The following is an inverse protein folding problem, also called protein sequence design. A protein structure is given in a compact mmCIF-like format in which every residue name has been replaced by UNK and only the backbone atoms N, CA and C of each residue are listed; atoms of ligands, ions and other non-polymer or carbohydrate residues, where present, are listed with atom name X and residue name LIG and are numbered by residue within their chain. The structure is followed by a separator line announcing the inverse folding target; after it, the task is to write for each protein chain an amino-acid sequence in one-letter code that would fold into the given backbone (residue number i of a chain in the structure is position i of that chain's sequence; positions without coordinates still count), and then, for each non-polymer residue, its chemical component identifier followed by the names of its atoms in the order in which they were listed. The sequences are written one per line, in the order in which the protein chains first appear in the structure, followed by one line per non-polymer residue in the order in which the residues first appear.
data_IF_064393515096
#
_entry.id   IF_064393515096
#
_cell.length_a   1.000
_cell.length_b   1.000
_cell.length_c   1.000
_cell.angle_alpha   90.00
_cell.angle_beta   90.00
_cell.angle_gamma   90.00
#
_symmetry.space_group_name_H-M   'P 1'
#
loop_
_entity.id
_entity.type
_entity.pdbx_description
1 polymer ?
#
# COMPACT_ATOMS: atom_id res chain seq x y z
N UNK A 1 -19.62 -24.60 -53.38
CA UNK A 1 -18.61 -25.02 -52.02
C UNK A 1 -17.84 -24.11 -51.31
N UNK A 2 -17.27 -22.83 -51.86
CA UNK A 2 -16.82 -22.27 -51.34
C UNK A 2 -17.10 -21.21 -50.54
N UNK A 3 -18.35 -20.80 -51.01
CA UNK A 3 -18.76 -20.05 -49.64
C UNK A 3 -18.89 -20.39 -48.03
N UNK A 4 -19.25 -21.99 -48.20
CA UNK A 4 -19.50 -22.52 -46.87
C UNK A 4 -17.98 -22.29 -46.04
N UNK A 5 -16.47 -22.55 -46.56
CA UNK A 5 -15.86 -22.80 -46.66
C UNK A 5 -15.20 -21.32 -45.53
N UNK A 6 -15.87 -19.82 -45.98
CA UNK A 6 -15.32 -18.53 -45.82
C UNK A 6 -16.42 -18.35 -44.63
N UNK A 7 -17.33 -18.70 -44.30
CA UNK A 7 -17.79 -18.67 -43.17
C UNK A 7 -17.54 -19.23 -41.98
N UNK A 8 -16.96 -20.69 -41.93
CA UNK A 8 -15.92 -21.36 -40.86
C UNK A 8 -15.12 -20.60 -40.77
N UNK A 9 -14.59 -20.18 -41.55
CA UNK A 9 -13.25 -18.92 -41.33
C UNK A 9 -13.25 -18.06 -40.15
N UNK A 10 -14.21 -17.15 -40.88
CA UNK A 10 -14.71 -16.11 -40.38
C UNK A 10 -15.34 -16.23 -38.46
N UNK A 11 -15.91 -17.30 -38.98
CA UNK A 11 -16.02 -17.73 -37.44
C UNK A 11 -15.39 -17.47 -36.47
N UNK A 12 -14.39 -18.29 -36.81
CA UNK A 12 -13.37 -18.99 -35.90
C UNK A 12 -12.26 -17.60 -35.63
N UNK A 13 -11.82 -16.70 -36.50
CA UNK A 13 -11.73 -15.19 -36.46
C UNK A 13 -12.23 -14.56 -35.21
N UNK A 14 -13.45 -14.71 -35.58
CA UNK A 14 -14.28 -13.59 -34.17
C UNK A 14 -14.43 -14.33 -32.75
N UNK A 15 -14.45 -15.75 -32.82
CA UNK A 15 -14.13 -16.41 -31.50
C UNK A 15 -13.19 -16.40 -31.10
N UNK A 16 -11.88 -16.06 -32.12
CA UNK A 16 -10.72 -16.30 -31.32
C UNK A 16 -10.56 -14.58 -30.47
N UNK A 17 -10.65 -13.75 -31.71
CA UNK A 17 -10.59 -12.58 -31.14
C UNK A 17 -11.40 -12.12 -29.88
N UNK A 18 -13.00 -12.27 -29.92
CA UNK A 18 -13.65 -11.86 -28.96
C UNK A 18 -13.34 -13.14 -27.95
N UNK A 19 -12.79 -14.12 -27.51
CA UNK A 19 -11.65 -14.46 -26.36
C UNK A 19 -10.55 -13.98 -25.60
N UNK A 20 -9.86 -13.44 -26.53
CA UNK A 20 -8.51 -13.12 -26.34
C UNK A 20 -8.85 -11.21 -25.60
N UNK A 21 -10.11 -10.91 -26.16
CA UNK A 21 -10.58 -9.70 -26.00
C UNK A 21 -11.24 -9.69 -24.32
N UNK A 22 -11.63 -10.92 -24.10
CA UNK A 22 -12.38 -11.28 -22.84
C UNK A 22 -10.91 -12.04 -21.93
N UNK A 23 -10.19 -12.52 -22.39
CA UNK A 23 -9.17 -12.91 -21.34
C UNK A 23 -8.10 -11.57 -20.96
N UNK A 24 -8.34 -10.53 -21.79
CA UNK A 24 -7.53 -9.59 -21.57
C UNK A 24 -7.90 -8.68 -20.44
N UNK A 25 -9.44 -8.95 -20.12
CA UNK A 25 -10.05 -7.65 -19.33
C UNK A 25 -10.15 -8.30 -18.08
N UNK A 26 -9.36 -9.35 -17.88
CA UNK A 26 -9.54 -10.14 -16.26
C UNK A 26 -7.78 -10.01 -15.05
N UNK A 27 -6.99 -8.92 -15.53
CA UNK A 27 -6.16 -8.59 -15.05
C UNK A 27 -6.62 -7.03 -14.81
N UNK A 28 -7.11 -6.55 -13.15
CA UNK A 28 -6.74 -5.92 -12.62
C UNK A 28 -5.71 -5.68 -12.33
N UNK A 29 -4.70 -4.61 -13.11
CA UNK A 29 -3.24 -4.59 -13.01
C UNK A 29 -3.41 -4.03 -11.68
N UNK A 30 -2.27 -4.76 -10.62
CA UNK A 30 -2.29 -4.27 -9.27
C UNK A 30 -1.13 -2.91 -9.32
N UNK A 31 -2.22 -1.78 -9.09
CA UNK A 31 -1.39 -0.71 -9.00
C UNK A 31 0.14 -0.53 -8.11
N UNK A 32 0.92 -0.20 -8.99
CA UNK A 32 2.32 -0.29 -7.90
C UNK A 32 2.82 1.34 -7.40
N UNK A 33 2.49 2.39 -7.21
CA UNK A 33 3.17 3.38 -6.94
C UNK A 33 4.53 3.03 -5.99
N UNK A 34 5.26 3.84 -6.29
CA UNK A 34 6.62 3.52 -6.10
C UNK A 34 7.34 4.90 -5.65
N UNK A 35 7.72 5.49 -4.90
CA UNK A 35 8.38 6.55 -4.25
C UNK A 35 9.88 6.24 -4.05
N UNK A 36 10.54 6.65 -4.87
CA UNK A 36 12.31 6.04 -4.97
C UNK A 36 12.97 7.46 -4.64
N UNK A 37 13.43 7.43 -3.40
CA UNK A 37 14.27 8.66 -2.85
C UNK A 37 13.32 9.93 -3.08
N UNK A 38 12.07 10.27 -3.37
CA UNK A 38 11.40 11.21 -3.50
C UNK A 38 10.29 11.57 -1.85
N UNK A 39 9.87 13.06 -2.29
CA UNK A 39 9.02 13.07 -0.89
C UNK A 39 7.39 13.12 -1.65
N UNK A 40 6.84 12.32 -1.12
CA UNK A 40 5.22 12.79 -1.37
C UNK A 40 4.78 13.41 -0.24
N UNK A 41 4.09 14.53 0.16
CA UNK A 41 3.69 15.30 1.16
C UNK A 41 1.96 15.72 0.55
N UNK A 42 1.23 15.40 1.51
CA UNK A 42 0.20 15.11 1.90
C UNK A 42 -0.54 16.92 2.61
N UNK A 43 -0.43 17.98 1.94
CA UNK A 43 -0.76 18.79 2.85
C UNK A 43 -2.20 18.30 3.64
N UNK A 44 -2.73 19.25 5.03
CA UNK A 44 -3.66 19.47 5.87
C UNK A 44 -5.17 19.22 4.54
N UNK A 45 -5.63 18.22 5.07
CA UNK A 45 -7.29 18.02 4.48
C UNK A 45 -6.54 17.15 3.18
N UNK A 46 -5.90 17.11 2.39
CA UNK A 46 -5.59 16.36 1.07
C UNK A 46 -5.89 14.87 1.50
N UNK A 47 -6.35 14.30 0.21
CA UNK A 47 -6.62 13.03 -0.32
C UNK A 47 -5.91 12.58 -1.51
N UNK A 48 -4.90 10.81 -0.73
CA UNK A 48 -4.44 10.08 -1.78
C UNK A 48 -5.06 8.70 -1.35
N UNK A 49 -5.35 8.38 -2.55
CA UNK A 49 -5.45 7.08 -2.66
C UNK A 49 -4.89 6.04 -4.28
N UNK A 50 -3.92 5.02 -3.35
CA UNK A 50 -3.56 3.88 -4.30
C UNK A 50 -4.15 2.69 -4.24
N UNK A 51 -4.87 2.71 -5.56
CA UNK A 51 -5.64 1.67 -5.88
C UNK A 51 -4.69 0.35 -5.87
N UNK A 52 -3.68 0.06 -4.94
CA UNK A 52 -3.21 -0.97 -5.09
C UNK A 52 -1.84 -1.04 -3.99
N UNK A 53 -0.45 -1.26 -4.60
CA UNK A 53 0.66 -1.23 -3.13
C UNK A 53 1.74 0.10 -3.67
N UNK A 54 1.53 0.65 -2.58
CA UNK A 54 2.60 1.95 -2.18
C UNK A 54 3.86 1.29 -1.67
N UNK A 55 5.28 1.40 -2.49
CA UNK A 55 6.45 1.11 -1.69
C UNK A 55 7.01 2.42 -1.90
N UNK A 56 7.67 2.60 -0.52
CA UNK A 56 8.87 3.23 -0.54
C UNK A 56 10.14 2.95 -0.14
N UNK A 57 11.34 3.58 -1.51
CA UNK A 57 12.58 2.86 -1.31
C UNK A 57 13.75 3.58 -1.67
N UNK A 58 14.90 3.80 -1.83
CA UNK A 58 15.73 4.26 -1.47
C UNK A 58 15.79 5.71 -0.63
N UNK A 59 15.09 6.01 0.82
CA UNK A 59 15.10 6.84 0.93
C UNK A 59 13.69 7.39 1.06
N UNK A 60 12.91 7.32 0.37
CA UNK A 60 11.56 7.69 -0.23
C UNK A 60 10.66 8.15 1.33
N UNK A 61 10.36 9.93 1.18
CA UNK A 61 9.54 10.26 2.60
C UNK A 61 7.91 10.26 2.42
N UNK A 62 6.82 9.85 2.69
CA UNK A 62 5.65 10.26 2.76
C UNK A 62 5.28 10.55 4.14
N UNK A 63 4.48 12.11 4.25
CA UNK A 63 4.27 12.86 4.67
C UNK A 63 2.69 12.74 4.66
N UNK A 64 1.81 12.44 5.66
CA UNK A 64 0.40 12.98 5.68
C UNK A 64 -0.23 13.76 6.90
N UNK A 65 0.09 15.60 6.44
CA UNK A 65 -0.18 16.39 7.77
C UNK A 65 -1.37 16.42 7.98
N UNK A 66 -2.04 17.35 9.22
CA UNK A 66 -3.01 17.17 9.72
C UNK A 66 -4.60 17.22 8.92
N UNK A 67 -5.26 16.21 9.49
CA UNK A 67 -6.46 16.09 8.70
C UNK A 67 -6.28 15.51 7.27
N UNK A 68 -5.35 14.81 6.68
CA UNK A 68 -5.07 14.60 5.93
C UNK A 68 -5.35 12.69 5.38
N UNK A 69 -5.89 12.38 4.72
CA UNK A 69 -6.02 10.89 4.19
C UNK A 69 -5.56 9.93 3.26
N UNK A 70 -5.11 9.17 3.93
CA UNK A 70 -4.32 8.09 2.82
C UNK A 70 -5.05 7.07 2.94
N UNK A 71 -5.24 6.18 1.74
CA UNK A 71 -6.02 5.13 1.72
C UNK A 71 -4.99 4.32 0.50
N UNK A 72 -4.94 2.90 0.79
CA UNK A 72 -3.64 2.10 0.24
C UNK A 72 -4.64 0.32 0.26
N UNK A 73 -5.02 0.41 -1.31
CA UNK A 73 -6.32 -1.16 -1.26
C UNK A 73 -5.09 -2.26 -1.25
N UNK A 74 -3.92 -2.35 -1.32
CA UNK A 74 -3.33 -3.28 -1.14
C UNK A 74 -1.96 -3.05 0.25
N UNK A 75 -0.96 -3.73 -0.57
CA UNK A 75 0.16 -3.55 0.50
C UNK A 75 1.08 -2.22 0.99
N UNK A 76 1.43 -1.64 2.17
CA UNK A 76 2.25 -0.58 2.18
C UNK A 76 3.62 -1.28 2.80
N UNK A 77 4.85 -0.75 1.68
CA UNK A 77 5.81 -1.44 2.00
C UNK A 77 7.28 -0.28 1.93
N UNK A 78 7.13 0.21 3.32
CA UNK A 78 8.17 0.81 3.50
C UNK A 78 10.14 0.67 3.44
N UNK A 79 10.11 0.20 2.96
CA UNK A 79 11.49 -0.69 2.47
C UNK A 79 12.55 -0.22 3.13
N UNK A 80 13.24 1.30 2.41
CA UNK A 80 13.64 2.44 3.43
C UNK A 80 13.42 3.76 3.07
N UNK A 81 13.45 4.84 3.81
CA UNK A 81 13.10 6.20 4.26
C UNK A 81 12.28 6.41 5.07
N UNK A 82 10.92 7.19 5.33
CA UNK A 82 9.96 7.08 6.70
C UNK A 82 8.97 7.43 5.87
N UNK A 83 7.87 6.88 6.24
CA UNK A 83 6.18 7.19 6.28
C UNK A 83 6.07 7.92 7.31
N UNK A 84 5.43 9.05 7.63
CA UNK A 84 5.02 9.90 8.85
C UNK A 84 3.42 10.33 8.55
N UNK A 85 3.00 10.27 9.83
CA UNK A 85 1.53 10.15 9.76
C UNK A 85 1.06 11.53 11.01
N UNK A 86 0.71 12.85 10.97
CA UNK A 86 0.63 13.57 12.00
C UNK A 86 -0.78 13.92 12.24
N UNK A 87 -0.97 14.95 13.78
CA UNK A 87 -1.90 15.30 13.83
C UNK A 87 -3.21 14.45 13.74
N UNK A 88 -4.20 14.87 13.24
CA UNK A 88 -5.31 14.32 12.87
C UNK A 88 -5.47 13.52 11.29
N UNK A 89 -4.19 13.35 10.79
CA UNK A 89 -4.31 12.25 9.87
C UNK A 89 -5.02 11.39 9.95
N UNK A 90 -5.42 10.45 9.06
CA UNK A 90 -6.05 8.93 8.71
C UNK A 90 -4.93 8.10 7.50
N UNK A 91 -5.58 6.85 7.65
CA UNK A 91 -4.06 6.42 7.17
C UNK A 91 -5.29 4.92 7.07
N UNK A 92 -5.48 4.43 5.67
CA UNK A 92 -6.19 2.86 6.07
C UNK A 92 -5.17 1.94 4.82
N UNK A 93 -4.47 1.33 5.09
CA UNK A 93 -3.93 0.01 4.69
C UNK A 93 -5.10 -1.37 4.88
N UNK A 94 -5.27 -1.50 3.69
CA UNK A 94 -6.14 -2.82 3.32
C UNK A 94 -5.44 -4.28 3.45
N UNK A 95 -4.24 -4.27 3.52
CA UNK A 95 -3.34 -5.55 3.05
C UNK A 95 -2.35 -5.20 4.53
N UNK A 96 -1.45 -5.38 4.34
CA UNK A 96 -0.23 -5.63 4.97
C UNK A 96 0.56 -4.26 4.68
N UNK A 97 0.76 -3.50 6.30
CA UNK A 97 1.83 -2.25 6.44
C UNK A 97 3.29 -3.38 6.57
N UNK A 98 4.77 -2.82 6.11
CA UNK A 98 5.92 -3.50 6.11
C UNK A 98 7.05 -2.57 6.03
N UNK A 99 7.53 -2.64 7.45
CA UNK A 99 8.94 -1.79 7.55
C UNK A 99 10.43 -2.37 7.10
N UNK A 100 11.35 -1.74 6.51
CA UNK A 100 12.51 -2.75 6.62
C UNK A 100 11.99 -4.22 5.63
N UNK A 101 12.64 -5.12 5.70
CA UNK A 101 12.58 -7.20 5.38
C UNK A 101 12.99 -6.57 3.44
N UNK A 102 13.79 -6.39 3.13
CA UNK A 102 14.59 -6.75 1.50
C UNK A 102 16.00 -5.91 1.77
N UNK A 103 16.93 -6.98 1.26
CA UNK A 103 18.46 -6.31 2.04
C UNK A 103 18.76 -4.91 1.16
N UNK A 104 18.12 -4.10 2.72
CA UNK A 104 18.69 -2.46 2.46
C UNK A 104 20.14 -2.63 2.91
N UNK A 105 21.27 -2.02 2.31
CA UNK A 105 22.45 -1.99 2.62
C UNK A 105 22.71 -0.44 3.30
N UNK A 106 21.55 0.47 3.38
CA UNK A 106 22.11 1.94 3.50
C UNK A 106 20.77 2.07 4.55
N UNK A 107 19.69 1.96 4.50
CA UNK A 107 18.66 2.44 5.77
C UNK A 107 17.00 1.71 5.81
N UNK A 108 17.08 1.41 7.05
CA UNK A 108 15.33 0.76 7.13
C UNK A 108 14.21 1.57 6.98
N UNK A 109 13.10 0.83 6.57
CA UNK A 109 12.01 1.52 6.98
C UNK A 109 11.61 2.17 8.14
N UNK A 110 11.17 3.37 8.01
CA UNK A 110 10.91 4.34 9.43
C UNK A 110 9.01 4.38 9.50
N UNK A 111 8.61 3.91 10.43
CA UNK A 111 6.88 4.62 10.47
C UNK A 111 6.60 5.50 11.81
N UNK A 112 5.76 6.19 11.52
CA UNK A 112 5.86 7.47 12.31
C UNK A 112 4.14 7.68 12.42
N UNK A 113 4.20 7.65 13.59
CA UNK A 113 2.57 7.89 14.06
C UNK A 113 2.12 8.75 15.21
N UNK A 114 1.93 9.87 14.70
CA UNK A 114 1.63 11.01 16.06
C UNK A 114 0.67 12.23 15.51
N UNK A 115 0.18 12.39 17.26
CA UNK A 115 -1.07 13.31 17.02
C UNK A 115 -1.93 12.65 17.74
N UNK A 116 -3.48 12.64 16.86
CA UNK A 116 -4.78 12.28 17.51
C UNK A 116 -5.43 11.19 16.34
N UNK A 117 -5.35 11.29 15.16
CA UNK A 117 -5.51 10.71 14.03
C UNK A 117 -5.22 8.61 14.04
N UNK A 118 -5.95 8.12 13.35
CA UNK A 118 -5.41 6.44 13.47
C UNK A 118 -4.51 6.39 12.07
N UNK A 119 -3.73 5.12 12.96
CA UNK A 119 -3.58 4.41 11.21
C UNK A 119 -3.99 2.99 11.03
N UNK A 120 -5.08 2.73 10.13
CA UNK A 120 -5.48 1.23 10.89
C UNK A 120 -4.95 0.21 9.66
N UNK A 121 -4.37 -0.82 9.70
CA UNK A 121 -3.81 -1.79 8.98
C UNK A 121 -5.03 -2.83 9.09
N UNK A 122 -5.36 -3.23 8.09
CA UNK A 122 -6.55 -4.38 7.91
C UNK A 122 -5.18 -6.05 7.98
N UNK A 123 -4.61 -5.86 7.05
CA UNK A 123 -3.40 -7.01 7.35
C UNK A 123 -2.87 -7.30 8.59
N UNK A 124 -1.67 -7.54 8.57
CA UNK A 124 -0.30 -7.69 9.20
C UNK A 124 0.56 -6.66 9.13
N UNK A 125 1.05 -6.14 10.54
CA UNK A 125 2.10 -4.82 10.61
C UNK A 125 3.03 -5.94 11.32
N UNK A 126 4.59 -5.84 9.86
CA UNK A 126 5.49 -6.41 10.36
C UNK A 126 6.01 -5.28 10.18
N UNK A 127 7.48 -4.88 11.27
CA UNK A 127 8.70 -3.91 11.23
C UNK A 127 9.59 -4.86 11.47
N UNK A 128 10.81 -4.42 10.88
CA UNK A 128 12.11 -4.58 10.83
C UNK A 128 12.62 -3.79 10.86
N UNK A 129 12.66 -2.53 10.72
CA UNK A 129 12.60 -1.01 10.78
C UNK A 129 12.53 -0.70 12.45
N UNK A 130 12.34 0.73 12.23
CA UNK A 130 11.50 1.05 13.58
C UNK A 130 10.43 1.79 13.25
N UNK A 131 9.56 1.89 14.41
CA UNK A 131 7.98 2.31 14.48
C UNK A 131 8.39 3.03 15.42
N UNK A 132 7.89 4.64 15.72
CA UNK A 132 7.53 5.32 16.82
C UNK A 132 6.74 5.44 16.36
N UNK A 133 5.18 5.58 17.66
CA UNK A 133 3.82 5.70 17.56
C UNK A 133 3.65 6.78 19.02
N UNK A 134 3.11 7.82 19.01
CA UNK A 134 2.05 8.73 20.44
C UNK A 134 0.87 8.66 19.83
N UNK A 135 0.28 7.92 19.13
CA UNK A 135 -1.23 8.17 18.57
C UNK A 135 -1.75 7.00 18.67
N UNK A 136 -2.94 6.70 17.75
CA UNK A 136 -3.64 4.97 17.69
C UNK A 136 -3.13 4.28 16.24
N UNK A 137 -2.45 3.15 16.37
CA UNK A 137 -2.18 2.22 15.22
C UNK A 137 -3.62 0.92 16.04
N UNK A 138 -4.48 0.43 14.56
CA UNK A 138 -5.09 -0.24 14.72
C UNK A 138 -4.65 -1.27 13.81
N UNK A 139 -4.26 -3.13 14.05
CA UNK A 139 -3.67 -3.68 13.09
C UNK A 139 -4.78 -4.91 13.58
N UNK A 140 -5.55 -5.35 12.60
CA UNK A 140 -6.74 -6.25 12.13
C UNK A 140 -6.03 -7.95 12.72
N UNK A 141 -5.09 -8.35 12.34
CA UNK A 141 -4.17 -9.42 12.26
C UNK A 141 -3.10 -9.73 12.83
N UNK A 142 -2.00 -9.91 12.55
CA UNK A 142 -0.73 -9.83 13.53
C UNK A 142 -0.28 -8.61 13.07
N UNK A 143 0.58 -8.05 14.48
CA UNK A 143 1.77 -7.36 14.79
C UNK A 143 3.14 -7.87 15.08
N UNK A 144 3.95 -7.94 14.00
CA UNK A 144 5.51 -8.20 14.53
C UNK A 144 6.25 -7.52 14.62
N UNK A 145 6.84 -6.88 15.43
CA UNK A 145 8.05 -6.11 14.97
C UNK A 145 9.42 -6.83 15.77
N UNK A 146 10.56 -6.97 15.09
CA UNK A 146 11.85 -7.43 14.92
C UNK A 146 12.74 -6.42 14.63
N UNK A 147 12.34 -4.83 15.02
CA UNK A 147 13.31 -3.60 14.91
C UNK A 147 13.29 -3.05 16.14
N UNK A 148 12.76 -1.67 16.20
CA UNK A 148 12.90 -1.15 17.20
C UNK A 148 11.70 -0.44 17.17
N UNK A 149 10.80 -0.75 18.46
CA UNK A 149 9.52 0.27 18.82
C UNK A 149 9.50 1.13 19.73
N UNK A 150 9.27 2.24 19.94
CA UNK A 150 8.81 3.56 20.79
C UNK A 150 7.60 3.41 20.38
N UNK A 151 6.82 3.16 21.90
CA UNK A 151 5.57 3.49 21.72
C UNK A 151 5.17 4.49 23.02
N UNK A 152 4.19 5.53 23.16
CA UNK A 152 3.75 6.29 24.30
C UNK A 152 2.38 6.33 23.71
N UNK A 153 1.85 5.84 22.53
CA UNK A 153 -0.01 6.15 22.56
C UNK A 153 -0.30 4.53 22.70
N UNK A 154 -1.66 4.31 21.37
CA UNK A 154 -2.12 2.61 21.47
C UNK A 154 -1.79 2.12 20.49
N UNK A 155 -1.46 0.72 20.66
CA UNK A 155 -1.17 -0.11 19.37
C UNK A 155 -2.76 -1.02 20.01
N UNK A 156 -3.74 -1.38 18.98
CA UNK A 156 -4.07 -2.49 19.31
C UNK A 156 -4.31 -3.42 17.83
N UNK A 157 -4.01 -4.43 18.27
CA UNK A 157 -4.25 -6.05 17.53
C UNK A 157 -5.45 -6.62 17.79
N UNK A 158 -6.04 -6.94 16.95
CA UNK A 158 -7.43 -8.14 16.50
C UNK A 158 -8.42 -7.16 16.01
N UNK A 159 -9.27 -7.76 15.34
CA UNK A 159 -10.33 -6.92 15.10
C UNK A 159 -11.05 -6.51 15.51
N UNK A 160 -12.27 -5.01 16.03
CA UNK A 160 -12.58 -4.58 16.87
C UNK A 160 -14.14 -5.13 16.50
#
# INVERSE_FOLDING_TARGET
MITTLMKMAAVRVILSVGLMLALSSLAAEAQIMTNNGGTVYLSPRAVMQVSGTYTSVANGQLTAEDSASLSVTGSMHVTSGRATFNGRSIAVVDSNLTTGGVPCTVAYGFLVRAGTGTLTIKGGLTSEGEIQNSATIVVWRDFVNRGTLTNSGTIEVGQP
#
